data_IF_542022560840
#
_entry.id   IF_542022560840
#
_cell.length_a   1.000
_cell.length_b   1.000
_cell.length_c   1.000
_cell.angle_alpha   90.00
_cell.angle_beta   90.00
_cell.angle_gamma   90.00
#
_symmetry.space_group_name_H-M   'P 1'
#
loop_
_entity.id
_entity.type
_entity.pdbx_description
1 polymer ?
#
# COMPACT_ATOMS: atom_id res chain seq x y z
N UNK A 1 -13.60 -4.19 9.90
CA UNK A 1 -13.45 -4.82 11.68
C UNK A 1 -12.23 -5.45 11.73
N UNK A 2 -11.70 -4.88 13.17
CA UNK A 2 -10.37 -5.11 13.71
C UNK A 2 -10.75 -6.17 14.83
N UNK A 3 -9.66 -7.41 14.87
CA UNK A 3 -9.87 -8.07 15.65
C UNK A 3 -8.32 -8.76 16.46
N UNK A 4 -8.21 -8.40 17.80
CA UNK A 4 -6.73 -8.20 18.31
C UNK A 4 -5.68 -7.86 17.67
N UNK A 5 -5.96 -6.09 17.49
CA UNK A 5 -4.89 -5.45 16.29
C UNK A 5 -5.08 -6.02 15.06
N UNK A 6 -5.64 -6.86 14.24
CA UNK A 6 -5.46 -7.56 12.97
C UNK A 6 -6.47 -6.68 12.46
N UNK A 7 -6.54 -6.09 11.42
CA UNK A 7 -8.10 -6.11 10.37
C UNK A 7 -7.94 -6.99 9.29
N UNK A 8 -9.13 -7.74 9.84
CA UNK A 8 -9.79 -8.71 9.59
C UNK A 8 -10.83 -8.74 8.28
N UNK A 9 -11.42 -7.56 8.20
CA UNK A 9 -12.66 -7.48 7.14
C UNK A 9 -12.27 -5.82 6.68
N UNK A 10 -12.71 -6.16 6.01
CA UNK A 10 -12.85 -3.78 5.36
C UNK A 10 -13.36 -3.78 4.04
N UNK A 11 -13.70 -2.57 4.05
CA UNK A 11 -14.09 -2.21 2.82
C UNK A 11 -13.77 -0.95 2.40
N UNK A 12 -13.56 -0.16 1.06
CA UNK A 12 -13.36 1.07 0.67
C UNK A 12 -14.51 1.32 -0.06
N UNK A 13 -14.79 2.75 -0.04
CA UNK A 13 -16.00 3.20 -1.28
C UNK A 13 -14.99 4.10 -1.56
N UNK A 14 -15.80 4.12 -3.12
CA UNK A 14 -15.09 5.51 -3.80
C UNK A 14 -16.26 5.63 -4.81
N UNK A 15 -16.98 6.58 -4.39
CA UNK A 15 -18.42 7.27 -4.84
C UNK A 15 -18.10 7.71 -6.26
N UNK A 16 -16.86 8.08 -6.59
CA UNK A 16 -16.87 8.67 -7.97
C UNK A 16 -15.97 7.59 -8.71
N UNK A 17 -15.60 6.70 -8.27
CA UNK A 17 -14.10 6.13 -9.09
C UNK A 17 -14.45 4.39 -8.79
N UNK A 18 -13.94 3.76 -8.24
CA UNK A 18 -13.73 2.25 -7.97
C UNK A 18 -14.77 1.46 -7.80
N UNK A 19 -16.02 2.30 -7.11
CA UNK A 19 -17.02 1.54 -6.42
C UNK A 19 -17.00 1.16 -5.13
N UNK A 20 -17.61 0.12 -4.38
CA UNK A 20 -17.53 -0.62 -3.31
C UNK A 20 -16.41 -1.68 -3.59
N UNK A 21 -15.36 -1.21 -2.91
CA UNK A 21 -14.13 -2.84 -2.40
C UNK A 21 -14.15 -3.28 -1.29
N UNK A 22 -14.26 -4.68 -1.23
CA UNK A 22 -14.55 -5.42 0.11
C UNK A 22 -13.34 -6.16 0.25
N UNK A 23 -13.32 -6.95 1.36
CA UNK A 23 -12.16 -7.85 1.26
C UNK A 23 -12.44 -8.44 3.06
N UNK A 24 -11.96 -9.93 3.02
CA UNK A 24 -12.04 -10.46 3.96
C UNK A 24 -12.08 -12.12 3.90
N UNK A 25 -11.65 -13.35 4.49
CA UNK A 25 -11.37 -14.36 4.20
C UNK A 25 -10.65 -14.77 3.35
N UNK A 26 -9.85 -14.13 2.41
CA UNK A 26 -8.99 -14.56 1.78
C UNK A 26 -9.82 -14.11 0.26
N UNK A 27 -10.81 -13.47 0.66
CA UNK A 27 -11.46 -12.95 -0.70
C UNK A 27 -11.50 -11.44 -0.90
N UNK A 28 -11.57 -11.07 -2.18
CA UNK A 28 -11.74 -9.38 -2.52
C UNK A 28 -12.83 -9.65 -3.06
N UNK A 29 -13.82 -8.63 -3.20
CA UNK A 29 -14.68 -8.08 -4.42
C UNK A 29 -15.02 -6.76 -4.59
N UNK A 30 -15.12 -6.23 -5.80
CA UNK A 30 -15.16 -4.90 -6.30
C UNK A 30 -16.56 -4.86 -6.91
N UNK A 31 -17.76 -4.41 -6.54
CA UNK A 31 -19.47 -4.35 -6.61
C UNK A 31 -19.93 -5.75 -6.68
N UNK A 32 -19.57 -6.12 -5.46
CA UNK A 32 -20.14 -7.67 -5.48
C UNK A 32 -19.70 -8.71 -6.72
N UNK A 33 -18.90 -8.12 -7.61
CA UNK A 33 -17.87 -9.02 -8.42
C UNK A 33 -16.89 -9.69 -7.39
N UNK A 34 -16.31 -10.97 -7.79
CA UNK A 34 -14.88 -11.54 -7.46
C UNK A 34 -14.05 -10.54 -8.26
N UNK A 35 -13.17 -10.30 -7.51
CA UNK A 35 -11.63 -10.34 -8.12
C UNK A 35 -10.68 -11.40 -7.97
N UNK A 36 -10.23 -11.68 -9.11
CA UNK A 36 -9.09 -13.09 -9.33
C UNK A 36 -7.70 -12.17 -8.92
N UNK A 37 -7.27 -11.82 -7.25
CA UNK A 37 -6.25 -11.44 -7.12
C UNK A 37 -4.68 -12.34 -7.36
N UNK A 38 -5.45 -13.67 -7.74
CA UNK A 38 -4.33 -14.59 -7.91
C UNK A 38 -3.68 -14.11 -9.58
N UNK A 39 -4.10 -13.30 -10.04
CA UNK A 39 -3.07 -12.63 -11.35
C UNK A 39 -1.92 -11.76 -10.64
N UNK A 40 -0.60 -12.41 -10.59
CA UNK A 40 0.34 -11.68 -10.68
C UNK A 40 0.51 -10.57 -11.48
N UNK A 41 0.98 -9.60 -11.45
CA UNK A 41 1.60 -8.39 -12.35
C UNK A 41 2.44 -9.03 -13.64
N UNK A 42 2.03 -8.90 -14.62
CA UNK A 42 3.35 -9.10 -15.68
C UNK A 42 4.77 -8.94 -15.49
N UNK A 43 4.54 -7.81 -14.53
CA UNK A 43 6.03 -7.43 -14.00
C UNK A 43 5.75 -7.43 -12.50
N UNK A 44 6.75 -7.73 -11.80
CA UNK A 44 6.61 -7.80 -10.09
C UNK A 44 8.07 -7.62 -9.97
N UNK A 45 9.27 -6.68 -10.73
CA UNK A 45 9.65 -5.78 -10.51
C UNK A 45 9.33 -3.79 -10.15
N UNK A 46 9.95 -3.82 -9.16
CA UNK A 46 10.29 -2.27 -8.83
C UNK A 46 10.59 -1.48 -10.10
N UNK A 47 11.52 -1.98 -10.66
CA UNK A 47 11.90 -1.18 -12.14
C UNK A 47 10.75 -1.00 -13.15
N UNK A 48 10.23 0.17 -13.84
CA UNK A 48 8.80 0.16 -14.71
C UNK A 48 7.29 -0.20 -13.69
N UNK A 49 7.38 -0.08 -12.50
CA UNK A 49 6.50 -0.35 -11.68
C UNK A 49 5.63 1.21 -11.53
N UNK A 50 4.68 1.06 -10.80
CA UNK A 50 4.29 1.95 -10.73
C UNK A 50 4.09 1.80 -8.62
N UNK A 51 4.40 2.88 -8.07
CA UNK A 51 4.36 2.84 -6.44
C UNK A 51 3.35 4.23 -6.32
N UNK A 52 2.60 3.60 -5.21
CA UNK A 52 1.41 4.62 -4.44
C UNK A 52 2.68 5.49 -3.27
N UNK A 53 1.91 6.49 -2.83
CA UNK A 53 2.19 7.03 -2.16
C UNK A 53 1.10 8.04 -1.38
N UNK A 54 1.53 8.86 -0.55
CA UNK A 54 0.23 9.48 -0.21
C UNK A 54 1.16 10.80 0.48
N UNK A 55 0.15 12.25 0.87
CA UNK A 55 0.50 13.38 2.07
C UNK A 55 0.19 12.52 2.86
N UNK A 56 1.12 13.16 4.23
CA UNK A 56 0.66 12.88 5.59
C UNK A 56 -0.29 13.55 6.14
N UNK A 57 -2.01 13.08 5.37
CA UNK A 57 -2.81 14.17 5.78
C UNK A 57 -2.84 15.36 4.29
N UNK A 58 -2.66 16.37 5.08
CA UNK A 58 -2.75 17.78 4.47
C UNK A 58 -1.28 18.11 4.36
N UNK A 59 -0.15 17.34 4.72
CA UNK A 59 0.82 17.93 4.83
C UNK A 59 1.89 16.98 3.20
N UNK A 60 2.78 17.66 3.50
CA UNK A 60 4.41 17.17 2.36
C UNK A 60 4.52 16.24 4.03
N UNK A 61 5.46 14.87 3.77
CA UNK A 61 6.36 14.61 4.61
C UNK A 61 7.94 14.64 4.27
N UNK A 62 8.58 14.96 4.88
CA UNK A 62 9.75 15.32 5.09
C UNK A 62 10.62 14.56 4.12
N UNK A 63 10.79 13.45 3.88
CA UNK A 63 11.15 12.65 2.73
C UNK A 63 10.35 12.25 1.51
N UNK A 64 9.03 13.08 1.46
CA UNK A 64 8.46 12.54 0.29
C UNK A 64 9.26 12.74 -1.39
N UNK A 65 9.90 14.38 -1.45
CA UNK A 65 10.94 14.37 -2.60
C UNK A 65 11.61 13.71 -2.91
N UNK A 66 12.50 13.14 -1.99
CA UNK A 66 13.73 12.43 -1.51
C UNK A 66 13.44 11.00 -2.21
N UNK A 67 12.13 10.48 -1.46
CA UNK A 67 11.68 9.24 -2.29
C UNK A 67 10.96 9.59 -3.68
N UNK A 68 10.64 10.17 -3.85
CA UNK A 68 10.57 10.41 -5.71
C UNK A 68 11.86 10.91 -6.39
N UNK A 69 12.46 10.93 -6.34
CA UNK A 69 14.23 10.92 -6.93
C UNK A 69 14.68 9.61 -6.92
N UNK A 70 14.51 8.75 -5.97
CA UNK A 70 15.08 7.10 -5.31
C UNK A 70 13.96 6.54 -6.71
N UNK A 71 12.59 6.92 -6.25
CA UNK A 71 11.79 6.04 -7.37
C UNK A 71 12.02 6.51 -9.07
N UNK A 72 12.45 7.62 -9.23
CA UNK A 72 12.60 7.57 -10.38
C UNK A 72 13.92 7.20 -10.98
N UNK A 73 15.10 7.32 -10.54
CA UNK A 73 17.03 6.77 -10.01
C UNK A 73 16.04 5.13 -10.41
N UNK A 74 15.48 4.52 -9.73
CA UNK A 74 15.11 2.96 -10.48
C UNK A 74 14.51 2.70 -11.23
N UNK A 75 13.87 4.22 -12.04
CA UNK A 75 12.56 3.41 -13.30
C UNK A 75 11.33 3.62 -12.73
N UNK A 76 11.36 3.59 -11.09
CA UNK A 76 9.39 3.57 -10.89
C UNK A 76 8.84 5.06 -11.37
N UNK A 77 7.63 4.60 -11.24
CA UNK A 77 6.85 5.88 -11.23
C UNK A 77 5.94 5.92 -10.06
N UNK A 78 5.87 7.73 -9.60
CA UNK A 78 5.00 7.83 -8.28
C UNK A 78 3.70 8.00 -8.36
N UNK A 79 2.84 7.98 -7.66
CA UNK A 79 1.39 8.54 -7.40
C UNK A 79 0.68 8.93 -6.71
N UNK A 80 0.15 9.64 -6.72
CA UNK A 80 -0.29 10.77 -5.18
C UNK A 80 -2.08 10.47 -5.72
N UNK A 81 -2.53 9.86 -4.68
CA UNK A 81 -4.15 9.73 -5.19
C UNK A 81 -5.16 10.99 -4.60
N UNK A 82 -4.71 11.24 -3.40
CA UNK A 82 -4.88 12.17 -2.20
C UNK A 82 -6.39 11.76 -1.71
N UNK A 83 -6.07 9.85 -1.30
CA UNK A 83 -6.66 9.18 -0.11
C UNK A 83 -6.15 7.40 -0.04
N UNK A 84 -5.32 8.19 1.17
CA UNK A 84 -4.59 6.81 1.48
C UNK A 84 -5.29 5.09 1.39
N UNK A 85 -6.93 5.12 1.48
CA UNK A 85 -7.91 3.76 1.50
C UNK A 85 -7.39 3.80 0.13
N UNK A 86 -7.20 4.86 -0.97
CA UNK A 86 -7.70 4.01 -2.27
C UNK A 86 -6.22 4.23 -2.84
N UNK A 87 -5.16 4.46 -2.20
CA UNK A 87 -3.70 4.56 -2.54
C UNK A 87 -3.71 3.20 -1.92
N UNK A 88 -3.68 2.57 -0.98
CA UNK A 88 -3.12 1.21 -0.14
C UNK A 88 -4.30 0.34 -0.62
N UNK A 89 -5.61 0.15 -1.59
CA UNK A 89 -6.38 -0.99 -2.23
C UNK A 89 -5.44 -1.03 -3.55
N UNK A 90 -5.05 -0.56 -4.16
CA UNK A 90 -4.42 -0.02 -5.59
C UNK A 90 -3.35 -1.24 -5.52
N UNK A 91 -2.82 -1.66 -4.22
CA UNK A 91 -1.77 -2.74 -5.02
C UNK A 91 -2.58 -3.99 -4.49
N UNK A 92 -3.89 -3.98 -3.54
CA UNK A 92 -4.73 -5.32 -3.83
C UNK A 92 -5.53 -5.45 -4.88
N UNK A 93 -5.69 -4.30 -6.03
CA UNK A 93 -6.36 -4.34 -7.28
C UNK A 93 -5.36 -4.83 -8.44
N UNK A 94 -4.13 -4.95 -8.21
CA UNK A 94 -3.12 -5.16 -8.74
C UNK A 94 -2.87 -3.26 -9.97
N UNK A 95 -2.92 -2.43 -9.15
CA UNK A 95 -2.62 -1.29 -10.05
C UNK A 95 -1.52 -0.41 -9.37
N UNK A 96 -0.93 -0.87 -8.78
CA UNK A 96 1.20 -0.52 -8.26
C UNK A 96 0.93 -1.80 -7.92
N UNK A 97 2.68 -2.05 -7.96
CA UNK A 97 3.39 -3.02 -7.16
C UNK A 97 4.03 -2.58 -5.74
N UNK A 98 3.52 -1.63 -5.38
CA UNK A 98 3.82 -0.98 -4.22
C UNK A 98 2.97 0.38 -3.20
N UNK A 99 2.75 -0.31 -2.26
CA UNK A 99 2.12 1.22 -1.30
C UNK A 99 2.86 1.55 -0.63
N UNK A 100 3.81 2.94 -0.23
CA UNK A 100 4.32 3.36 0.85
C UNK A 100 3.79 4.86 1.44
N UNK A 101 3.88 4.12 2.81
CA UNK A 101 3.25 5.44 3.19
C UNK A 101 3.92 6.07 4.13
N UNK A 102 4.33 7.15 4.78
CA UNK A 102 4.77 8.01 6.02
C UNK A 102 4.48 7.80 7.04
N UNK A 103 3.02 8.68 7.02
CA UNK A 103 1.94 8.96 8.01
C UNK A 103 0.88 9.04 7.34
N UNK A 104 0.08 8.03 8.44
CA UNK A 104 -1.66 8.21 8.29
C UNK A 104 -2.26 7.75 9.96
N UNK A 105 -3.50 7.60 9.83
CA UNK A 105 -4.62 7.71 11.20
C UNK A 105 -4.89 6.09 10.99
N UNK A 106 -4.85 5.19 12.30
CA UNK A 106 -5.13 4.35 12.06
C UNK A 106 -6.33 3.58 10.96
N UNK A 107 -7.52 4.60 11.08
CA UNK A 107 -8.76 4.36 10.33
C UNK A 107 -8.49 4.65 8.88
N UNK A 108 -7.65 5.28 8.40
CA UNK A 108 -7.10 5.56 6.98
C UNK A 108 -7.00 4.39 6.34
N UNK A 109 -5.93 3.50 7.03
CA UNK A 109 -5.95 2.10 6.62
C UNK A 109 -6.14 0.60 6.88
N UNK A 110 -7.25 0.74 7.99
CA UNK A 110 -7.75 -0.13 8.56
C UNK A 110 -8.82 -1.13 7.35
N UNK A 111 -9.54 -0.24 6.78
CA UNK A 111 -10.39 -0.98 5.82
C UNK A 111 -9.31 -1.56 4.68
N UNK A 112 -8.59 -0.61 4.25
CA UNK A 112 -7.39 -0.91 3.18
C UNK A 112 -6.37 -2.10 3.58
N UNK A 113 -6.10 -2.38 4.73
CA UNK A 113 -5.17 -3.50 4.96
C UNK A 113 -5.99 -4.59 5.09
N UNK A 114 -7.20 -4.71 5.49
CA UNK A 114 -7.95 -6.52 5.53
C UNK A 114 -8.37 -6.48 4.22
N UNK A 115 -8.17 -5.50 3.24
CA UNK A 115 -8.53 -6.08 1.58
C UNK A 115 -7.01 -6.35 0.92
N UNK A 116 -6.25 -5.99 1.36
CA UNK A 116 -4.69 -5.88 1.10
C UNK A 116 -4.60 -7.74 1.42
N UNK A 117 -4.75 -8.03 2.98
CA UNK A 117 -4.41 -9.15 3.54
C UNK A 117 -5.02 -10.38 2.68
N UNK A 118 -6.28 -9.78 2.46
CA UNK A 118 -7.08 -10.77 1.72
C UNK A 118 -6.95 -11.02 0.33
N UNK A 119 -6.07 -10.12 -0.23
CA UNK A 119 -5.60 -10.10 -1.57
C UNK A 119 -4.21 -10.34 -1.78
N UNK A 120 -3.90 -11.30 -0.33
CA UNK A 120 -2.03 -11.50 -0.68
C UNK A 120 -1.53 -10.48 -0.50
N UNK A 121 -1.67 -9.41 -0.28
CA UNK A 121 -0.45 -7.99 -0.22
C UNK A 121 0.64 -8.52 0.66
N UNK A 122 1.42 -8.40 0.76
CA UNK A 122 2.80 -8.22 2.00
C UNK A 122 2.26 -7.38 2.40
N UNK A 123 2.57 -7.08 3.65
CA UNK A 123 2.82 -5.96 4.04
C UNK A 123 3.25 -6.13 5.47
N UNK A 124 4.36 -4.48 5.60
CA UNK A 124 5.45 -4.29 6.40
C UNK A 124 5.54 -3.04 6.88
N UNK A 125 6.27 -2.49 8.04
CA UNK A 125 6.61 -1.45 8.80
C UNK A 125 7.80 -0.59 7.56
N UNK A 126 8.30 0.34 8.33
CA UNK A 126 9.51 0.65 7.44
C UNK A 126 10.52 0.36 7.73
N UNK A 127 10.82 -0.05 8.95
CA UNK A 127 11.97 -1.17 9.02
C UNK A 127 12.23 -2.15 8.64
N UNK A 128 10.99 -2.56 7.53
CA UNK A 128 10.95 -3.66 7.27
C UNK A 128 10.49 -5.18 7.52
N UNK A 129 9.76 -5.09 8.97
CA UNK A 129 9.48 -5.89 9.40
C UNK A 129 8.19 -6.57 8.88
N UNK A 130 7.60 -7.55 8.89
CA UNK A 130 6.20 -7.79 8.80
C UNK A 130 5.19 -7.63 10.13
N UNK A 131 4.23 -6.77 9.86
CA UNK A 131 3.10 -5.79 10.45
C UNK A 131 1.84 -6.32 9.96
N UNK A 132 0.97 -6.50 10.32
CA UNK A 132 -0.65 -6.75 9.99
C UNK A 132 -1.54 -5.23 10.01
N UNK A 133 -0.85 -4.41 11.33
CA UNK A 133 -1.68 -3.06 11.13
C UNK A 133 -0.04 -1.98 11.36
N UNK A 134 1.24 -1.87 10.32
CA UNK A 134 2.01 -0.65 11.50
C UNK A 134 1.61 0.83 11.85
N UNK A 135 1.77 1.28 12.68
CA UNK A 135 1.64 2.76 12.72
C UNK A 135 2.74 3.33 12.82
N UNK A 136 4.14 3.29 12.23
CA UNK A 136 5.23 4.23 12.11
C UNK A 136 5.64 4.06 10.44
N UNK A 137 4.56 4.05 9.58
CA UNK A 137 4.73 4.08 8.56
C UNK A 137 4.55 2.07 7.99
N UNK A 138 4.14 2.43 6.72
CA UNK A 138 3.50 1.34 5.91
C UNK A 138 4.29 1.28 4.54
N UNK A 139 4.44 -0.18 4.51
CA UNK A 139 4.32 -0.72 2.82
C UNK A 139 3.64 -1.84 2.66
N UNK A 140 2.90 -1.39 1.79
CA UNK A 140 2.17 -3.02 1.07
C UNK A 140 2.59 -3.14 -0.45
N UNK A 141 3.18 -4.72 -0.87
CA UNK A 141 3.88 -4.87 -1.77
C UNK A 141 3.43 -6.52 -2.35
N UNK A 142 3.23 -6.36 -3.92
CA UNK A 142 3.42 -7.29 -4.37
C UNK A 142 4.67 -7.73 -5.17
N UNK A 143 5.30 -7.02 -5.29
CA UNK A 143 6.97 -7.63 -5.52
C UNK A 143 7.30 -9.10 -5.45
N UNK A 144 8.23 -9.44 -5.99
CA UNK A 144 8.18 -11.01 -5.45
C UNK A 144 9.42 -11.35 -4.76
N UNK A 145 10.44 -9.89 -4.65
CA UNK A 145 11.55 -9.69 -4.19
C UNK A 145 11.45 -8.12 -3.50
N UNK A 146 10.37 -8.09 -2.23
CA UNK A 146 10.54 -6.60 -1.44
C UNK A 146 11.85 -5.57 -1.38
N UNK A 147 12.96 -6.42 -1.29
CA UNK A 147 14.34 -6.04 -0.55
C UNK A 147 13.91 -4.56 -1.23
N UNK A 148 14.00 -4.56 -2.32
CA UNK A 148 14.66 -3.23 -3.09
C UNK A 148 13.65 -1.79 -2.37
N UNK A 149 12.69 -2.31 -1.80
CA UNK A 149 11.16 -1.38 -1.85
C UNK A 149 11.79 -0.86 0.08
N UNK A 150 12.26 -2.09 0.69
CA UNK A 150 11.65 -2.30 1.95
C UNK A 150 13.49 -1.02 2.13
N UNK A 151 14.77 -1.54 1.20
CA UNK A 151 15.75 -0.69 1.39
C UNK A 151 15.58 0.91 1.23
N UNK A 152 14.91 1.12 0.57
CA UNK A 152 14.42 2.49 0.56
C UNK A 152 14.05 3.52 1.89
N UNK A 153 12.70 2.43 2.10
CA UNK A 153 11.99 2.61 3.82
C UNK A 153 12.58 2.91 4.46
N UNK A 154 13.72 1.89 4.55
CA UNK A 154 14.90 1.83 5.56
C UNK A 154 15.49 3.33 5.84
N UNK A 155 16.24 3.70 4.53
CA UNK A 155 17.18 4.51 4.16
C UNK A 155 16.70 5.44 4.86
N UNK A 156 15.18 6.24 4.17
CA UNK A 156 14.52 7.25 4.79
C UNK A 156 14.26 7.11 6.11
N UNK A 157 13.83 5.86 6.57
CA UNK A 157 13.44 5.98 8.32
C UNK A 157 14.61 6.31 8.74
N UNK A 158 15.51 6.43 8.75
CA UNK A 158 17.10 6.28 9.58
C UNK A 158 17.22 7.72 9.37
N UNK A 159 17.30 8.60 8.20
CA UNK A 159 17.23 10.42 7.90
C UNK A 159 16.16 11.23 8.54
N UNK A 160 15.19 10.62 8.58
CA UNK A 160 14.05 11.22 9.30
C UNK A 160 13.71 11.31 10.51
N UNK A 161 14.90 10.98 11.53
CA UNK A 161 14.62 10.91 12.99
C UNK A 161 15.27 12.08 13.70
#
# INVERSE_FOLDING_TARGET
MVHNGIPIVGSVASPNGFGLICGGADRVTVNDRDVSVACRLPNTELAGGVVMTELGGNHWWSGLCEFGDVMERVGSTVRILGSTALALIACALNRCVATVLARYQPWDVAGGLAICRAAGVSVFNWQGDRDPFPLNGLVATRLNDPSPILQVTRTLASRLR
#
